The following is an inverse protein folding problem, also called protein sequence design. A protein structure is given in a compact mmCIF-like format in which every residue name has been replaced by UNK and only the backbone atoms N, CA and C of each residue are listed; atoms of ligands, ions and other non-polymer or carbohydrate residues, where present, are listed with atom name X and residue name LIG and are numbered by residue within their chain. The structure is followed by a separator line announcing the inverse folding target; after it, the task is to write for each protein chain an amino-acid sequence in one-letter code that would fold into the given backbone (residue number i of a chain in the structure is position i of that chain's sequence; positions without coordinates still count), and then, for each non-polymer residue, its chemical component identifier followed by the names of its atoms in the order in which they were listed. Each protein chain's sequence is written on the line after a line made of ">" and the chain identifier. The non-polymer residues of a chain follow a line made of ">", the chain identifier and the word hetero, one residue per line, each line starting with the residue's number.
data_IF_712325379079
#
_entry.id   IF_712325379079
#
_cell.length_a   1.000
_cell.length_b   1.000
_cell.length_c   1.000
_cell.angle_alpha   90.00
_cell.angle_beta   90.00
_cell.angle_gamma   90.00
#
_symmetry.space_group_name_H-M   'P 1'
#
loop_
_entity.id
_entity.type
_entity.pdbx_description
1 polymer ?
#
# COMPACT_ATOMS: atom_id res chain seq x y z
N UNK A 1 15.41 10.00 -14.41
CA UNK A 1 14.42 9.24 -14.31
C UNK A 1 13.09 9.51 -14.27
N UNK A 2 12.31 8.71 -14.72
CA UNK A 2 10.82 9.15 -14.80
C UNK A 2 9.57 9.91 -14.04
N UNK A 3 10.05 9.82 -12.79
CA UNK A 3 9.78 10.58 -11.55
C UNK A 3 10.65 11.52 -10.75
N UNK A 4 11.28 11.97 -11.17
CA UNK A 4 12.32 12.36 -11.03
C UNK A 4 12.04 14.60 -10.48
N UNK A 5 11.07 15.32 -11.51
CA UNK A 5 10.25 15.86 -10.97
C UNK A 5 9.21 15.60 -9.70
N UNK A 6 8.94 15.06 -9.81
CA UNK A 6 8.46 14.70 -8.59
C UNK A 6 8.80 14.41 -6.80
N UNK A 7 10.10 13.83 -7.10
CA UNK A 7 10.68 14.33 -6.52
C UNK A 7 11.56 15.21 -5.52
N UNK A 8 11.76 16.27 -7.01
CA UNK A 8 12.52 17.15 -6.47
C UNK A 8 11.49 18.36 -5.70
N UNK A 9 10.35 18.09 -6.60
CA UNK A 9 9.16 19.14 -6.14
C UNK A 9 9.14 18.77 -4.46
N UNK A 10 8.79 17.56 -4.43
CA UNK A 10 8.31 16.56 -2.69
C UNK A 10 10.40 16.84 -1.50
N UNK A 11 11.19 17.98 -2.59
CA UNK A 11 12.25 17.90 -1.40
C UNK A 11 12.90 16.71 -1.01
N UNK A 12 13.07 15.57 -2.01
CA UNK A 12 13.48 14.05 -1.50
C UNK A 12 14.93 13.65 -2.25
N UNK A 13 15.75 13.13 -1.72
CA UNK A 13 16.83 12.59 -2.35
C UNK A 13 16.61 11.34 -3.38
N UNK A 14 16.80 11.57 -4.12
CA UNK A 14 16.49 9.96 -5.57
C UNK A 14 16.98 9.27 -5.27
N UNK A 15 18.36 8.71 -4.21
CA UNK A 15 18.87 7.90 -3.69
C UNK A 15 17.97 7.32 -2.87
N UNK A 16 17.09 7.36 -2.03
CA UNK A 16 16.38 6.93 -1.35
C UNK A 16 15.07 6.32 -1.76
N UNK A 17 14.70 6.53 -3.28
CA UNK A 17 13.19 6.78 -4.10
C UNK A 17 13.69 4.62 -4.28
N UNK A 18 12.62 4.19 -3.86
CA UNK A 18 12.34 2.59 -3.74
C UNK A 18 11.72 2.23 -5.36
N UNK A 19 9.97 2.85 -5.18
CA UNK A 19 9.06 1.88 -6.05
C UNK A 19 8.26 3.04 -6.32
N UNK A 20 7.29 2.82 -7.44
CA UNK A 20 6.51 3.90 -7.55
C UNK A 20 5.32 2.62 -7.98
N UNK A 21 4.07 2.78 -7.54
CA UNK A 21 2.67 1.71 -8.07
C UNK A 21 1.67 2.44 -7.10
N UNK A 22 0.29 1.91 -7.36
CA UNK A 22 -0.76 2.50 -7.59
C UNK A 22 -1.48 1.14 -6.57
N UNK A 23 -2.23 1.35 -5.67
CA UNK A 23 -3.01 0.18 -4.85
C UNK A 23 -3.66 -0.68 -5.34
N UNK A 24 -3.78 -1.76 -4.86
CA UNK A 24 -4.06 -3.26 -5.81
C UNK A 24 -3.89 -3.17 -6.99
N UNK A 25 -2.81 -2.45 -7.61
CA UNK A 25 -1.98 -3.00 -8.78
C UNK A 25 -0.50 -3.06 -8.75
N UNK A 26 0.45 -4.51 -9.22
CA UNK A 26 1.80 -4.52 -9.00
C UNK A 26 2.71 -3.15 -9.75
N UNK A 27 3.32 -3.47 -9.22
CA UNK A 27 4.85 -2.53 -9.14
C UNK A 27 5.22 -2.64 -10.77
N UNK A 28 5.46 -1.66 -11.44
CA UNK A 28 5.68 -1.47 -12.39
C UNK A 28 4.73 -1.89 -13.73
N UNK A 29 3.85 -2.65 -13.50
CA UNK A 29 2.62 -3.35 -14.21
C UNK A 29 1.48 -1.98 -14.96
N UNK A 30 1.11 -2.36 -15.76
CA UNK A 30 -0.18 -1.35 -16.01
C UNK A 30 -1.00 -1.80 -15.27
N UNK A 31 -1.73 -0.45 -15.17
CA UNK A 31 -2.62 0.27 -14.36
C UNK A 31 -4.14 -1.11 -14.51
N UNK A 32 -5.07 -1.99 -13.81
CA UNK A 32 -5.70 -2.56 -14.49
C UNK A 32 -7.44 -2.40 -12.95
N UNK A 33 -7.01 -1.25 -12.29
CA UNK A 33 -8.05 -1.26 -11.30
C UNK A 33 -8.05 0.78 -11.09
N UNK A 34 -8.07 1.00 -12.23
CA UNK A 34 -8.09 2.95 -11.67
C UNK A 34 -8.51 3.47 -11.12
N UNK A 35 -9.36 3.10 -10.62
CA UNK A 35 -11.31 3.91 -9.79
C UNK A 35 -10.41 3.37 -8.42
N UNK A 36 -10.36 1.97 -8.23
CA UNK A 36 -10.11 1.53 -6.82
C UNK A 36 -8.75 2.33 -6.29
N UNK A 37 -7.85 2.23 -7.28
CA UNK A 37 -6.31 2.85 -6.61
C UNK A 37 -6.61 4.30 -6.69
N UNK A 38 -7.46 5.32 -7.12
CA UNK A 38 -7.67 6.47 -6.56
C UNK A 38 -8.83 6.60 -5.87
N UNK A 39 -9.47 6.14 -4.76
CA UNK A 39 -9.99 5.63 -4.45
C UNK A 39 -9.16 5.83 -2.53
N UNK A 40 -8.19 4.56 -2.63
CA UNK A 40 -7.52 4.27 -1.61
C UNK A 40 -6.18 5.32 -1.57
N UNK A 41 -5.76 5.88 -2.95
CA UNK A 41 -5.03 6.83 -3.00
C UNK A 41 -5.72 8.36 -1.98
N UNK A 42 -7.30 8.57 -2.72
CA UNK A 42 -7.64 9.70 -1.76
C UNK A 42 -7.94 9.89 -0.64
N UNK A 43 -7.48 8.47 0.25
CA UNK A 43 -7.90 8.42 1.92
C UNK A 43 -6.62 8.48 2.26
N UNK A 44 -5.37 8.15 1.84
CA UNK A 44 -3.81 8.53 1.84
C UNK A 44 -3.74 10.11 1.97
N UNK A 45 -4.24 10.30 0.68
CA UNK A 45 -4.13 12.26 0.12
C UNK A 45 -4.83 13.15 1.62
N UNK A 46 -6.10 12.29 2.02
CA UNK A 46 -7.10 12.61 3.57
C UNK A 46 -6.13 12.51 5.08
N UNK A 47 -5.05 11.39 5.08
CA UNK A 47 -4.38 10.93 6.31
C UNK A 47 -5.26 10.16 6.74
N UNK A 48 -6.07 9.75 6.07
CA UNK A 48 -7.19 8.28 6.66
C UNK A 48 -6.38 6.71 6.75
N UNK A 49 -5.99 6.63 5.48
CA UNK A 49 -5.14 5.52 5.17
C UNK A 49 -3.77 5.91 5.63
N UNK A 50 -2.96 4.70 6.23
CA UNK A 50 -1.29 4.93 6.53
C UNK A 50 -0.92 3.71 7.02
N UNK A 51 -1.93 2.84 6.40
CA UNK A 51 -1.59 1.39 6.35
C UNK A 51 -1.62 0.54 5.32
N UNK A 52 -1.70 -0.55 4.71
CA UNK A 52 -1.90 -1.35 3.79
C UNK A 52 -1.51 -2.75 3.90
N UNK A 53 -1.83 -3.68 3.27
CA UNK A 53 -1.66 -5.21 3.89
C UNK A 53 -1.21 -6.15 2.33
N UNK A 54 -0.38 -7.25 2.21
CA UNK A 54 -0.36 -7.84 1.16
C UNK A 54 0.24 -9.50 1.64
N UNK A 55 -0.55 -10.35 0.74
CA UNK A 55 -0.56 -11.70 1.11
C UNK A 55 0.86 -12.15 1.22
N UNK A 56 1.40 -13.06 2.07
CA UNK A 56 2.87 -13.32 2.15
C UNK A 56 3.29 -14.14 1.03
N UNK A 57 2.33 -15.28 0.40
CA UNK A 57 2.25 -15.64 -0.50
C UNK A 57 2.46 -15.36 -1.85
N UNK A 58 2.11 -13.90 -1.98
CA UNK A 58 2.13 -13.20 -3.50
C UNK A 58 3.98 -13.08 -3.08
N UNK A 59 4.79 -12.78 -2.48
CA UNK A 59 6.19 -12.93 -2.20
C UNK A 59 6.54 -13.78 -3.04
N UNK A 60 7.45 -13.79 -4.52
CA UNK A 60 8.48 -14.70 -4.91
C UNK A 60 9.65 -15.16 -3.82
N UNK A 61 9.93 -16.32 -4.17
CA UNK A 61 10.82 -17.00 -2.79
C UNK A 61 12.42 -15.96 -3.04
N UNK A 62 12.23 -15.20 -4.19
CA UNK A 62 13.80 -14.41 -3.81
C UNK A 62 13.44 -12.50 -3.91
N UNK A 63 11.81 -12.76 -3.65
CA UNK A 63 11.57 -11.28 -3.43
C UNK A 63 11.28 -10.99 -1.96
N UNK A 64 12.10 -9.55 -1.95
CA UNK A 64 12.60 -9.22 -0.57
C UNK A 64 11.03 -8.70 -0.13
N UNK A 65 10.76 -8.69 1.32
CA UNK A 65 9.83 -8.33 2.21
C UNK A 65 9.59 -6.95 2.20
N UNK A 66 8.79 -5.56 2.39
CA UNK A 66 9.20 -4.45 2.97
C UNK A 66 9.76 -4.51 4.21
N UNK A 67 10.42 -3.77 4.12
CA UNK A 67 11.10 -3.07 5.55
C UNK A 67 11.44 -2.02 5.83
N UNK A 68 11.57 -1.40 7.34
CA UNK A 68 11.97 -0.13 7.83
C UNK A 68 13.09 0.62 7.52
N UNK A 69 13.62 0.71 6.28
CA UNK A 69 15.06 1.17 5.69
C UNK A 69 15.33 2.69 5.78
N UNK A 70 14.08 3.42 5.47
CA UNK A 70 14.05 5.16 5.80
C UNK A 70 14.02 5.17 4.10
N UNK A 71 13.91 4.81 3.03
CA UNK A 71 13.34 4.84 1.60
C UNK A 71 12.08 5.03 1.64
N UNK A 72 11.57 5.70 0.51
CA UNK A 72 10.39 6.13 -0.04
C UNK A 72 9.81 5.34 -1.34
N UNK A 73 8.68 5.05 -1.44
CA UNK A 73 7.61 4.75 -2.47
C UNK A 73 6.97 6.27 -3.40
N UNK A 74 6.61 6.04 -4.40
CA UNK A 74 5.69 6.77 -5.03
C UNK A 74 4.70 6.11 -5.34
N UNK A 75 3.16 6.97 -4.53
CA UNK A 75 1.96 6.54 -4.75
C UNK A 75 1.63 7.07 -6.30
N UNK A 76 1.19 6.33 -6.92
CA UNK A 76 0.47 6.77 -8.40
C UNK A 76 -1.10 6.79 -8.10
N UNK A 77 -1.97 7.53 -8.93
CA UNK A 77 -3.43 7.50 -9.35
C UNK A 77 -3.80 6.31 -10.61
N UNK A 78 -4.85 6.38 -10.61
CA UNK A 78 -5.01 5.78 -11.66
C UNK A 78 -4.56 5.84 -13.07
N UNK A 79 -4.25 6.80 -13.28
CA UNK A 79 -3.58 7.20 -14.85
C UNK A 79 -1.97 7.02 -14.63
N UNK A 80 -1.60 6.95 -13.52
CA UNK A 80 -0.34 6.42 -13.20
C UNK A 80 0.67 7.64 -12.74
N UNK A 81 0.11 8.89 -12.59
CA UNK A 81 0.62 10.20 -12.13
C UNK A 81 0.67 10.35 -10.64
N UNK A 82 2.45 10.46 -10.50
CA UNK A 82 2.79 10.40 -8.99
C UNK A 82 1.92 11.50 -8.09
N UNK A 83 0.96 11.36 -7.00
CA UNK A 83 0.34 11.97 -6.00
C UNK A 83 1.11 11.87 -4.46
N UNK A 84 1.66 10.92 -4.26
CA UNK A 84 1.90 11.14 -2.63
C UNK A 84 3.65 10.07 -2.94
N UNK A 85 4.36 10.58 -1.74
CA UNK A 85 5.66 10.00 -1.34
C UNK A 85 5.34 9.07 0.06
N UNK A 86 5.27 7.93 0.15
CA UNK A 86 5.15 7.45 1.55
C UNK A 86 6.32 6.43 2.37
N UNK A 87 6.48 6.47 3.40
CA UNK A 87 8.02 5.35 3.55
C UNK A 87 7.29 4.80 4.98
N UNK A 88 7.43 3.38 4.80
CA UNK A 88 7.48 2.39 5.78
C UNK A 88 7.89 2.72 6.88
N UNK A 89 7.23 2.67 8.19
CA UNK A 89 7.32 2.81 9.49
C UNK A 89 7.55 1.78 10.13
N UNK A 90 6.54 0.67 9.76
CA UNK A 90 6.59 -0.66 10.78
C UNK A 90 6.02 -1.56 9.69
N UNK A 91 6.66 -2.89 9.78
CA UNK A 91 6.67 -4.11 8.85
C UNK A 91 6.19 -5.21 10.13
N UNK A 92 5.19 -6.28 10.30
CA UNK A 92 4.72 -6.76 10.72
C UNK A 92 4.10 -7.62 10.42
N UNK A 93 4.36 -9.13 10.25
CA UNK A 93 3.43 -10.51 9.86
C UNK A 93 2.84 -11.02 10.98
N UNK A 94 0.98 -10.92 10.37
CA UNK A 94 -0.07 -11.84 10.84
C UNK A 94 -0.60 -12.82 10.28
N UNK A 95 -1.11 -13.47 11.31
CA UNK A 95 -2.58 -14.75 10.49
C UNK A 95 -3.18 -13.64 10.06
N UNK A 96 -3.99 -13.61 8.65
CA UNK A 96 -5.67 -13.26 8.70
C UNK A 96 -6.12 -12.73 9.67
N UNK A 97 -6.38 -13.97 10.61
CA UNK A 97 -7.55 -13.94 11.51
C UNK A 97 -7.44 -12.85 12.80
N UNK A 98 -5.39 -13.40 12.69
CA UNK A 98 -5.36 -12.14 13.79
C UNK A 98 -4.55 -10.69 13.77
N UNK A 99 -5.14 -10.17 12.54
CA UNK A 99 -5.25 -8.58 12.40
C UNK A 99 -6.33 -7.61 13.08
N UNK A 100 -5.28 -7.01 13.80
CA UNK A 100 -6.25 -5.80 14.83
C UNK A 100 -6.92 -4.99 14.04
N UNK A 101 -8.06 -4.72 14.72
CA UNK A 101 -9.38 -3.47 14.31
C UNK A 101 -8.50 -2.24 14.78
N UNK A 102 -7.16 -2.09 14.66
CA UNK A 102 -6.42 -0.95 15.11
C UNK A 102 -5.35 -0.67 13.88
N UNK A 103 -4.88 -2.48 12.85
CA UNK A 103 -4.29 -1.69 11.49
C UNK A 103 -5.89 -1.41 10.89
N UNK A 104 -6.84 -2.50 10.79
CA UNK A 104 -8.36 -2.24 9.72
C UNK A 104 -8.74 -0.78 10.17
N UNK A 105 -8.43 -0.15 11.30
CA UNK A 105 -8.57 1.41 11.24
C UNK A 105 -7.65 1.76 10.49
N UNK A 106 -6.47 1.99 10.72
CA UNK A 106 -5.51 3.01 9.79
C UNK A 106 -5.45 2.54 8.39
N UNK A 107 -5.65 1.48 7.75
CA UNK A 107 -6.02 1.25 6.35
C UNK A 107 -7.42 1.95 5.81
N UNK A 108 -8.04 2.57 6.59
CA UNK A 108 -8.54 3.86 6.28
C UNK A 108 -10.36 3.18 5.79
N UNK A 109 -10.16 2.66 4.84
CA UNK A 109 -10.85 1.82 4.25
C UNK A 109 -12.88 1.97 4.69
N UNK A 110 -13.68 1.88 3.88
CA UNK A 110 -14.92 1.70 4.15
C UNK A 110 -15.51 2.18 5.41
N UNK A 111 -16.14 1.54 6.81
CA UNK A 111 -16.38 2.21 7.63
C UNK A 111 -15.17 2.42 9.29
N UNK A 112 -14.14 2.11 8.58
CA UNK A 112 -12.63 1.75 9.13
C UNK A 112 -12.81 0.79 9.93
N UNK A 113 -14.18 -0.45 10.09
CA UNK A 113 -14.10 -1.63 10.96
C UNK A 113 -13.24 -2.77 10.23
N UNK A 114 -12.30 -3.71 11.38
CA UNK A 114 -12.32 -5.09 10.93
C UNK A 114 -13.20 -5.58 10.40
N UNK A 115 -14.19 -5.76 10.39
CA UNK A 115 -15.24 -6.44 10.01
C UNK A 115 -15.85 -6.32 8.38
N UNK A 116 -15.92 -4.58 7.79
CA UNK A 116 -15.51 -4.52 6.83
C UNK A 116 -14.18 -4.73 5.82
N UNK A 117 -12.63 -4.38 6.98
CA UNK A 117 -11.25 -5.10 6.27
C UNK A 117 -11.51 -6.49 5.63
N UNK A 118 -12.14 -7.40 6.97
CA UNK A 118 -11.88 -8.50 6.74
C UNK A 118 -12.78 -9.02 5.64
N UNK A 119 -14.00 -8.37 4.86
CA UNK A 119 -14.70 -8.56 4.36
C UNK A 119 -14.24 -8.29 2.96
N UNK A 120 -13.59 -7.14 2.44
CA UNK A 120 -13.19 -6.80 1.31
C UNK A 120 -11.40 -7.61 0.76
N UNK A 121 -10.85 -7.35 2.33
CA UNK A 121 -9.71 -8.68 1.46
C UNK A 121 -9.94 -9.63 1.32
N UNK A 122 -10.91 -10.79 1.98
CA UNK A 122 -10.98 -11.85 1.63
C UNK A 122 -11.85 -12.12 -0.10
N UNK A 123 -12.34 -10.57 -0.42
CA UNK A 123 -12.85 -10.43 -1.58
C UNK A 123 -11.93 -10.69 -2.83
N UNK A 124 -11.17 -9.76 -2.25
CA UNK A 124 -9.71 -9.43 -2.72
C UNK A 124 -9.01 -10.75 -3.18
N UNK A 125 -8.02 -11.28 -2.09
CA UNK A 125 -7.34 -12.31 -2.12
C UNK A 125 -8.58 -13.84 -2.45
N UNK A 126 -9.56 -13.79 -2.58
CA UNK A 126 -10.27 -14.49 -2.61
C UNK A 126 -10.40 -14.71 -5.28
N UNK A 127 -10.31 -13.58 -4.86
CA UNK A 127 -10.44 -13.15 -6.64
C UNK A 127 -9.06 -14.09 -7.13
N UNK A 128 -7.87 -14.31 -6.26
CA UNK A 128 -6.92 -14.50 -7.00
C UNK A 128 -6.77 -16.39 -6.04
N UNK A 129 -7.44 -16.60 -5.56
CA UNK A 129 -7.46 -17.97 -5.27
C UNK A 129 -6.55 -17.58 -4.06
N UNK A 130 -5.58 -16.63 -3.28
CA UNK A 130 -4.82 -16.49 -1.99
C UNK A 130 -5.51 -16.72 -0.70
N UNK A 131 -6.72 -16.52 -0.92
CA UNK A 131 -7.43 -16.29 0.46
C UNK A 131 -7.36 -17.53 1.28
N UNK A 132 -6.98 -17.53 2.29
CA UNK A 132 -6.99 -18.99 3.45
C UNK A 132 -6.92 -18.36 4.77
N UNK A 133 -8.42 -18.34 6.11
CA UNK A 133 -8.56 -17.49 7.22
C UNK A 133 -6.95 -17.53 8.21
N UNK A 134 -6.09 -18.52 7.72
CA UNK A 134 -4.68 -18.95 8.19
C UNK A 134 -3.98 -18.98 7.50
N UNK A 135 -3.80 -17.83 6.48
CA UNK A 135 -2.84 -16.94 5.50
C UNK A 135 -2.26 -15.99 6.47
N UNK A 136 -0.83 -15.80 5.96
CA UNK A 136 -0.03 -14.65 6.74
C UNK A 136 -0.43 -13.41 5.60
N UNK A 137 -0.27 -12.48 6.36
CA UNK A 137 -0.67 -11.39 6.55
C UNK A 137 0.60 -10.45 5.97
N UNK A 138 1.59 -10.08 5.64
CA UNK A 138 2.17 -8.56 5.37
C UNK A 138 1.69 -7.35 5.72
N UNK A 139 1.65 -7.00 6.78
CA UNK A 139 1.39 -5.74 7.59
C UNK A 139 2.18 -4.45 7.56
N UNK A 140 1.59 -3.17 6.67
CA UNK A 140 2.71 -2.32 6.67
C UNK A 140 1.60 -1.35 6.93
N UNK A 141 2.50 -0.18 8.21
CA UNK A 141 2.54 1.04 8.41
C UNK A 141 2.72 1.60 7.40
N UNK A 142 2.72 3.25 7.35
CA UNK A 142 3.66 3.98 6.28
C UNK A 142 3.16 5.59 7.21
N UNK A 143 4.22 6.81 6.34
CA UNK A 143 4.02 8.20 6.89
C UNK A 143 4.11 8.56 5.26
N UNK A 144 3.28 9.60 5.18
CA UNK A 144 3.11 10.34 4.00
C UNK A 144 3.98 11.37 4.32
N UNK A 145 5.35 11.40 3.09
CA UNK A 145 6.23 12.08 2.85
C UNK A 145 6.25 13.60 2.13
N UNK A 146 5.11 13.52 1.98
CA UNK A 146 4.66 14.39 0.41
C UNK A 146 3.74 14.30 0.15
N UNK A 147 2.39 14.90 0.18
CA UNK A 147 1.02 14.71 -0.95
C UNK A 147 1.14 16.16 -1.83
N UNK A 148 0.68 16.31 -3.25
CA UNK A 148 1.08 17.05 -4.17
C UNK A 148 -0.65 16.96 -4.38
N UNK A 149 -1.20 18.15 -3.85
CA UNK A 149 -2.85 18.75 -4.16
C UNK A 149 -3.17 18.93 -5.30
#
# INVERSE_FOLDING_TARGET
>A
MKYEGFIKEAGLDEKNFRWAWAFCNEVNAEITEPELADELLDLVLQGKKTATASALLDYGPDEPLPTVDGKFDILLDGQGQPRAAITTSKVYIKKFTEVTEQHAFKEGEGDRSLAYWRQVHQEFWGGFKLFNPEMEVVCEEFKVLYAKK
#
